data_IF_575948826415
#
_entry.id   IF_575948826415
#
_cell.length_a   1.000
_cell.length_b   1.000
_cell.length_c   1.000
_cell.angle_alpha   90.00
_cell.angle_beta   90.00
_cell.angle_gamma   90.00
#
_symmetry.space_group_name_H-M   'P 1'
#
loop_
_entity.id
_entity.type
_entity.pdbx_description
1 polymer ?
#
# COMPACT_ATOMS: atom_id res chain seq x y z
N UNK A 1 -26.12 0.41 -6.04
CA UNK A 1 -25.23 1.11 -5.87
C UNK A 1 -24.64 0.94 -4.66
N UNK A 2 -25.71 0.44 -3.54
CA UNK A 2 -25.50 0.01 -2.04
C UNK A 2 -25.00 -0.81 -1.69
N UNK A 3 -24.95 -2.21 -2.31
CA UNK A 3 -23.68 -3.26 -2.35
C UNK A 3 -22.39 -3.25 -2.67
N UNK A 4 -22.29 -2.37 -3.39
CA UNK A 4 -20.57 -1.90 -3.81
C UNK A 4 -20.11 -1.10 -2.21
N UNK A 5 -20.47 0.02 -1.94
CA UNK A 5 -20.52 0.67 -0.84
C UNK A 5 -20.34 -0.72 0.48
N UNK A 6 -20.90 -1.56 0.93
CA UNK A 6 -21.32 -2.68 1.95
C UNK A 6 -19.72 -3.85 1.54
N UNK A 7 -19.70 -3.92 0.69
CA UNK A 7 -18.41 -4.51 0.14
C UNK A 7 -16.99 -3.73 0.39
N UNK A 8 -17.00 -2.49 0.20
CA UNK A 8 -15.57 -1.89 0.63
C UNK A 8 -15.73 -1.92 1.82
N UNK A 9 -16.91 -1.02 2.14
CA UNK A 9 -16.89 -0.86 4.22
C UNK A 9 -16.32 -2.63 4.45
N UNK A 10 -16.71 -3.25 4.16
CA UNK A 10 -16.27 -4.67 4.66
C UNK A 10 -14.80 -5.50 4.57
N UNK A 11 -13.95 -5.35 3.07
CA UNK A 11 -12.91 -5.64 2.98
C UNK A 11 -12.29 -4.40 3.72
N UNK A 12 -12.78 -3.20 3.77
CA UNK A 12 -11.62 -2.34 4.35
C UNK A 12 -11.67 -2.34 6.26
N UNK A 13 -12.56 -2.57 6.67
CA UNK A 13 -13.10 -3.53 7.89
C UNK A 13 -12.16 -4.56 8.29
N UNK A 14 -12.22 -5.85 7.60
CA UNK A 14 -11.71 -6.92 7.68
C UNK A 14 -10.38 -7.53 7.04
N UNK A 15 -9.85 -6.59 6.10
CA UNK A 15 -8.08 -6.78 5.57
C UNK A 15 -7.47 -5.29 5.93
N UNK A 16 -8.43 -4.27 6.32
CA UNK A 16 -7.44 -2.87 6.38
C UNK A 16 -7.06 -3.23 8.24
N UNK A 17 -8.27 -3.24 8.79
CA UNK A 17 -8.31 -2.46 10.50
C UNK A 17 -7.46 -3.98 11.03
N UNK A 18 -8.18 -5.16 10.59
CA UNK A 18 -7.54 -6.32 11.15
C UNK A 18 -5.94 -6.69 11.21
N UNK A 19 -5.73 -6.58 9.76
CA UNK A 19 -4.33 -6.28 9.51
C UNK A 19 -3.30 -5.38 10.46
N UNK A 20 -4.22 -4.13 10.63
CA UNK A 20 -3.73 -3.22 11.28
C UNK A 20 -3.51 -3.13 12.74
N UNK A 21 -4.28 -4.45 13.12
CA UNK A 21 -4.18 -4.46 14.91
C UNK A 21 -3.80 -5.50 15.21
N UNK A 22 -3.19 -6.59 14.05
CA UNK A 22 -2.52 -7.54 14.20
C UNK A 22 -0.99 -7.55 13.67
N UNK A 23 -0.64 -6.39 12.79
CA UNK A 23 0.51 -5.53 12.57
C UNK A 23 0.94 -4.44 12.98
N UNK A 24 0.64 -3.70 14.27
CA UNK A 24 1.13 -2.74 14.38
C UNK A 24 2.45 -1.95 14.58
N UNK A 25 3.13 -2.95 14.44
CA UNK A 25 4.49 -2.83 14.75
C UNK A 25 5.12 -2.61 13.05
N UNK A 26 4.41 -3.26 12.24
CA UNK A 26 4.75 -3.02 10.28
C UNK A 26 4.36 -1.83 9.96
N UNK A 27 3.70 -0.86 10.72
CA UNK A 27 3.27 0.79 10.56
C UNK A 27 3.80 1.95 11.43
N UNK A 28 5.14 1.68 12.04
CA UNK A 28 6.36 2.33 12.19
C UNK A 28 6.79 3.41 10.90
N UNK A 29 7.23 4.15 11.36
CA UNK A 29 7.88 5.07 10.65
C UNK A 29 9.08 4.33 9.98
N UNK A 30 9.84 3.85 10.25
CA UNK A 30 10.75 3.25 9.75
C UNK A 30 10.10 1.78 8.49
N UNK A 31 9.45 1.10 8.85
CA UNK A 31 8.76 -0.03 8.34
C UNK A 31 8.23 0.99 7.11
N UNK A 32 7.37 1.80 7.35
CA UNK A 32 6.86 3.47 6.17
C UNK A 32 7.60 3.14 4.87
N UNK A 33 8.97 4.18 5.78
CA UNK A 33 9.81 4.17 4.85
C UNK A 33 10.95 3.34 4.14
N UNK A 34 11.08 2.06 4.81
CA UNK A 34 11.51 1.11 4.37
C UNK A 34 10.13 0.35 2.94
N UNK A 35 9.32 0.84 3.13
CA UNK A 35 8.34 0.38 1.77
C UNK A 35 7.87 1.06 0.79
N UNK A 36 8.35 2.48 1.40
CA UNK A 36 8.29 3.40 0.29
C UNK A 36 9.95 3.54 -0.67
N UNK A 37 10.58 3.12 -0.04
CA UNK A 37 11.88 2.84 -0.68
C UNK A 37 12.04 1.57 -1.78
N UNK A 38 10.85 1.07 -0.95
CA UNK A 38 11.29 -0.60 -2.11
C UNK A 38 10.35 -0.13 -2.88
N UNK A 39 9.13 0.27 -2.55
CA UNK A 39 7.91 0.49 -3.55
C UNK A 39 8.45 1.29 -4.96
N UNK A 40 9.19 2.72 -4.43
CA UNK A 40 10.09 3.62 -5.35
C UNK A 40 11.26 2.85 -6.00
N UNK A 41 11.99 1.93 -5.64
CA UNK A 41 13.14 1.95 -6.61
C UNK A 41 13.48 0.56 -6.95
N UNK A 42 12.58 -0.53 -6.34
CA UNK A 42 12.79 -1.84 -5.91
C UNK A 42 11.50 -2.34 -6.74
N UNK A 43 10.49 -2.24 -6.97
CA UNK A 43 9.56 -2.48 -7.37
C UNK A 43 8.91 -2.15 -9.09
N UNK A 44 9.26 -3.10 -9.77
CA UNK A 44 9.07 -2.30 -11.62
C UNK A 44 7.48 -2.49 -11.71
N UNK A 45 7.13 -1.65 -12.26
CA UNK A 45 6.08 -1.18 -12.69
C UNK A 45 5.36 -1.67 -14.05
N UNK A 46 4.77 -1.96 -14.32
CA UNK A 46 4.10 -2.99 -15.94
C UNK A 46 3.85 -2.04 -16.38
N UNK A 47 2.71 -1.30 -16.08
CA UNK A 47 1.73 -0.22 -16.80
C UNK A 47 2.96 1.20 -16.95
N UNK A 48 3.91 1.68 -16.28
CA UNK A 48 4.85 2.41 -16.63
C UNK A 48 6.84 1.59 -17.53
N UNK A 49 6.06 0.76 -17.54
CA UNK A 49 7.34 -0.12 -17.86
C UNK A 49 9.14 0.23 -17.44
N UNK A 50 8.36 0.77 -16.00
CA UNK A 50 9.95 1.59 -15.33
C UNK A 50 9.46 1.33 -13.86
N UNK A 51 10.74 1.66 -13.22
CA UNK A 51 10.70 2.44 -11.64
C UNK A 51 10.18 3.14 -11.26
N UNK A 52 9.44 3.49 -10.48
CA UNK A 52 7.91 4.80 -10.33
C UNK A 52 9.42 5.87 -9.49
N UNK A 53 10.54 5.83 -9.07
CA UNK A 53 11.87 6.73 -8.74
C UNK A 53 12.32 6.85 -10.24
N UNK A 54 12.06 6.18 -11.12
CA UNK A 54 12.34 7.26 -12.51
C UNK A 54 11.57 7.85 -13.29
N UNK A 55 10.30 7.86 -13.06
CA UNK A 55 9.07 8.93 -13.47
C UNK A 55 9.38 9.97 -13.34
N UNK A 56 9.67 10.58 -11.14
CA UNK A 56 9.68 11.56 -11.12
C UNK A 56 10.93 11.83 -10.20
N UNK A 57 11.79 12.19 -10.60
CA UNK A 57 13.20 12.88 -10.25
C UNK A 57 12.54 13.84 -8.80
N UNK A 58 12.96 13.38 -7.84
CA UNK A 58 12.30 14.04 -6.30
C UNK A 58 13.79 15.03 -6.33
#
# INVERSE_FOLDING_TARGET
>A
DKGKVERTIRNLAEEFVDLFFVFPQWFNDKCIEEWKDWFNEKRFHRGVKDYPANLYKC
#
